data_IF_275378577802
#
_entry.id   IF_275378577802
#
_cell.length_a   1.000
_cell.length_b   1.000
_cell.length_c   1.000
_cell.angle_alpha   90.00
_cell.angle_beta   90.00
_cell.angle_gamma   90.00
#
_symmetry.space_group_name_H-M   'P 1'
#
loop_
_entity.id
_entity.type
_entity.pdbx_description
1 polymer ?
#
# COMPACT_ATOMS: atom_id res chain seq x y z
N UNK A 1 -8.15 15.59 -10.98
CA UNK A 1 -6.45 15.32 -10.76
C UNK A 1 -6.49 16.34 -8.75
N UNK A 2 -6.52 17.76 -8.56
CA UNK A 2 -6.34 18.08 -7.46
C UNK A 2 -6.67 17.69 -5.84
N UNK A 3 -8.03 16.93 -5.86
CA UNK A 3 -8.83 16.47 -4.72
C UNK A 3 -8.21 14.72 -4.63
N UNK A 4 -7.41 14.55 -5.93
CA UNK A 4 -6.65 13.18 -6.22
C UNK A 4 -5.08 13.33 -5.94
N UNK A 5 -5.13 14.46 -5.78
CA UNK A 5 -3.53 14.89 -5.19
C UNK A 5 -3.43 15.27 -3.59
N UNK A 6 -4.68 15.45 -2.86
CA UNK A 6 -4.77 15.86 -1.79
C UNK A 6 -5.39 14.55 -0.61
N UNK A 7 -5.62 13.69 -1.52
CA UNK A 7 -6.24 12.61 -0.70
C UNK A 7 -5.48 11.28 -1.35
N UNK A 8 -4.86 10.25 0.00
CA UNK A 8 -4.67 9.07 -0.65
C UNK A 8 -5.21 8.06 -0.97
N UNK A 9 -6.15 8.11 -1.93
CA UNK A 9 -7.29 7.12 -2.94
C UNK A 9 -6.52 6.00 -3.05
N UNK A 10 -6.90 4.44 -2.69
CA UNK A 10 -6.31 3.46 -2.76
C UNK A 10 -6.81 2.82 -4.07
N UNK A 11 -8.20 2.93 -3.62
CA UNK A 11 -9.37 2.23 -4.39
C UNK A 11 -10.71 2.99 -5.05
N UNK A 12 -10.67 2.96 -6.11
CA UNK A 12 -12.15 4.34 -6.68
C UNK A 12 -12.61 3.62 -8.08
N UNK A 13 -14.35 4.29 -7.97
CA UNK A 13 -14.65 3.83 -8.99
C UNK A 13 -15.92 4.89 -9.63
N UNK A 14 -15.78 4.99 -10.85
CA UNK A 14 -16.45 6.07 -11.84
C UNK A 14 -17.78 4.92 -11.90
N UNK A 15 -19.06 5.84 -12.13
CA UNK A 15 -20.13 5.29 -12.49
C UNK A 15 -20.91 5.85 -13.33
N UNK A 16 -21.60 4.82 -14.08
CA UNK A 16 -21.96 5.36 -16.13
C UNK A 16 -23.32 4.81 -15.86
N UNK A 17 -23.36 5.03 -17.51
CA UNK A 17 -24.56 4.80 -17.78
C UNK A 17 -24.63 4.73 -18.98
N UNK A 18 -25.25 3.45 -19.90
CA UNK A 18 -25.67 3.40 -20.92
C UNK A 18 -25.38 2.05 -21.50
N UNK A 19 -24.61 1.45 -20.72
CA UNK A 19 -24.34 -0.32 -20.87
C UNK A 19 -24.24 -0.86 -19.59
N UNK A 20 -24.26 -1.95 -19.60
CA UNK A 20 -24.24 -2.91 -18.30
C UNK A 20 -22.80 -3.76 -17.90
N UNK A 21 -22.01 -3.37 -17.66
CA UNK A 21 -20.55 -4.04 -17.63
C UNK A 21 -19.43 -3.22 -16.62
N UNK A 22 -18.41 -3.94 -16.06
CA UNK A 22 -17.33 -3.16 -15.43
C UNK A 22 -16.07 -2.96 -16.75
N UNK A 23 -15.72 -1.94 -16.37
CA UNK A 23 -14.67 -1.81 -17.66
C UNK A 23 -13.38 -0.84 -16.96
N UNK A 24 -12.32 -1.87 -16.90
CA UNK A 24 -10.86 -1.65 -16.08
C UNK A 24 -9.97 -1.29 -17.07
N UNK A 25 -8.75 -1.19 -16.52
CA UNK A 25 -7.32 -0.09 -17.50
C UNK A 25 -6.69 -1.17 -18.04
N UNK A 26 -6.35 -0.66 -19.26
CA UNK A 26 -5.96 0.34 -19.60
C UNK A 26 -7.26 0.49 -20.87
N UNK A 27 -7.55 1.78 -20.59
CA UNK A 27 -8.81 2.53 -21.82
C UNK A 27 -8.29 2.75 -23.11
N UNK A 28 -6.66 3.32 -22.86
CA UNK A 28 -6.00 3.58 -24.46
C UNK A 28 -5.16 2.29 -24.69
N UNK A 29 -6.44 2.06 -26.12
CA UNK A 29 -5.62 1.10 -27.22
C UNK A 29 -3.98 1.89 -27.46
N UNK A 30 -3.04 0.84 -27.70
CA UNK A 30 -1.63 0.94 -28.09
C UNK A 30 -1.69 1.54 -29.47
N UNK A 31 -1.18 2.81 -30.03
CA UNK A 31 -0.85 2.92 -31.44
C UNK A 31 0.11 2.30 -32.35
N UNK A 32 -0.63 1.53 -33.19
CA UNK A 32 0.31 0.55 -34.15
C UNK A 32 1.32 1.30 -34.56
N UNK A 33 2.60 0.66 -34.20
CA UNK A 33 3.62 1.37 -35.18
C UNK A 33 3.41 1.91 -36.16
N UNK A 34 3.78 3.05 -36.83
CA UNK A 34 3.57 3.30 -38.16
C UNK A 34 4.03 1.78 -39.19
N UNK A 35 3.46 1.32 -39.78
CA UNK A 35 3.66 0.29 -40.98
C UNK A 35 4.26 0.63 -41.71
N UNK A 36 5.99 0.78 -42.38
CA UNK A 36 6.21 1.82 -43.22
C UNK A 36 5.96 1.03 -44.32
N UNK A 37 5.41 1.82 -45.35
CA UNK A 37 4.59 1.70 -46.58
C UNK A 37 5.33 -0.01 -47.40
N UNK A 38 4.50 -0.85 -47.02
CA UNK A 38 4.32 -2.35 -47.40
C UNK A 38 3.27 -2.76 -47.33
N UNK A 39 3.55 -2.94 -49.10
CA UNK A 39 2.13 -4.15 -49.43
C UNK A 39 0.78 -4.03 -49.20
N UNK A 40 -0.87 -4.14 -50.28
CA UNK A 40 -1.65 -5.02 -49.90
C UNK A 40 -1.26 -6.01 -49.17
N UNK A 41 -2.30 -6.10 -47.56
CA UNK A 41 -2.34 -7.25 -47.33
C UNK A 41 -3.75 -7.94 -47.77
N UNK A 42 -3.31 -9.51 -48.06
CA UNK A 42 -4.90 -10.03 -47.91
C UNK A 42 -6.32 -9.77 -47.42
N UNK A 43 -7.10 -9.74 -47.77
CA UNK A 43 -8.73 -9.13 -47.22
C UNK A 43 -8.57 -10.69 -46.07
N UNK A 44 -8.00 -10.59 -45.22
CA UNK A 44 -8.38 -11.85 -44.50
C UNK A 44 -9.11 -11.16 -43.36
N UNK A 45 -10.29 -10.46 -42.93
CA UNK A 45 -11.21 -9.82 -42.10
C UNK A 45 -11.17 -10.24 -41.00
N UNK A 46 -10.09 -10.98 -39.95
CA UNK A 46 -10.10 -11.21 -38.74
C UNK A 46 -9.14 -11.23 -37.89
N UNK A 47 -7.95 -10.42 -38.16
CA UNK A 47 -7.02 -10.19 -37.54
C UNK A 47 -6.24 -8.64 -37.29
N UNK A 48 -7.56 -7.78 -37.29
CA UNK A 48 -6.98 -6.34 -36.58
C UNK A 48 -7.44 -6.53 -34.93
N UNK A 49 -7.66 -7.18 -34.58
CA UNK A 49 -7.20 -7.04 -32.62
C UNK A 49 -6.50 -6.06 -32.61
N UNK A 50 -6.11 -4.57 -32.16
CA UNK A 50 -5.18 -4.12 -31.18
C UNK A 50 -4.59 -4.98 -30.63
N UNK A 51 -3.40 -4.90 -30.50
CA UNK A 51 -2.18 -5.59 -29.37
C UNK A 51 -3.06 -4.98 -28.02
N UNK A 52 -3.66 -5.63 -27.29
CA UNK A 52 -4.21 -5.43 -25.78
C UNK A 52 -3.06 -5.11 -25.06
N UNK A 53 -2.88 -4.01 -24.54
CA UNK A 53 -1.81 -3.17 -23.58
C UNK A 53 -2.32 -4.07 -22.23
N UNK A 54 -2.25 -4.87 -21.33
CA UNK A 54 -2.11 -5.03 -19.97
C UNK A 54 -1.76 -4.18 -18.60
N UNK A 55 -2.34 -3.61 -17.80
CA UNK A 55 -1.49 -3.21 -17.16
C UNK A 55 -0.84 -4.08 -16.02
N UNK A 56 0.32 -3.40 -15.48
CA UNK A 56 1.06 -4.38 -14.62
C UNK A 56 0.08 -5.29 -13.35
N UNK A 57 -0.94 -4.39 -12.91
CA UNK A 57 -1.93 -4.66 -12.07
C UNK A 57 -3.19 -5.80 -12.79
N UNK A 58 -2.97 -5.95 -13.69
CA UNK A 58 -3.99 -6.75 -14.41
C UNK A 58 -5.06 -8.10 -13.78
N UNK A 59 -4.08 -8.39 -13.33
CA UNK A 59 -4.45 -9.51 -12.51
C UNK A 59 -6.10 -9.41 -11.04
N UNK A 60 -5.07 -8.01 -10.45
CA UNK A 60 -5.57 -7.38 -9.42
C UNK A 60 -7.27 -6.63 -10.22
N UNK A 61 -7.02 -5.93 -11.19
CA UNK A 61 -8.16 -5.25 -11.88
C UNK A 61 -9.28 -6.17 -12.26
N UNK A 62 -8.60 -7.50 -12.89
CA UNK A 62 -9.64 -8.02 -13.02
C UNK A 62 -10.45 -8.67 -11.96
N UNK A 63 -9.81 -9.19 -10.96
CA UNK A 63 -10.14 -9.28 -9.88
C UNK A 63 -11.48 -8.28 -9.24
N UNK A 64 -10.96 -7.00 -8.91
CA UNK A 64 -11.99 -6.11 -8.77
C UNK A 64 -13.26 -5.81 -9.43
N UNK A 65 -12.48 -6.18 -10.68
CA UNK A 65 -14.02 -5.98 -11.86
C UNK A 65 -14.82 -6.93 -11.40
N UNK A 66 -14.54 -8.34 -11.39
CA UNK A 66 -14.98 -9.76 -10.93
C UNK A 66 -16.08 -9.32 -9.92
N UNK A 67 -15.15 -8.31 -8.63
CA UNK A 67 -16.03 -8.93 -7.22
C UNK A 67 -17.68 -8.02 -7.32
N UNK A 68 -17.34 -6.79 -7.92
CA UNK A 68 -18.50 -6.09 -8.61
C UNK A 68 -19.55 -6.81 -9.16
N UNK A 69 -18.88 -7.16 -10.41
CA UNK A 69 -19.61 -7.45 -11.49
C UNK A 69 -20.53 -9.32 -10.74
N UNK A 70 -20.10 -10.11 -10.05
CA UNK A 70 -20.70 -10.95 -9.76
C UNK A 70 -21.31 -10.64 -8.75
N UNK A 71 -21.51 -9.62 -8.03
CA UNK A 71 -22.20 -9.89 -6.79
C UNK A 71 -23.41 -8.69 -7.60
N UNK A 72 -23.43 -8.21 -8.69
CA UNK A 72 -25.06 -8.15 -8.97
C UNK A 72 -25.72 -8.22 -9.85
N UNK A 73 -26.46 -8.52 -9.30
CA UNK A 73 -27.64 -9.33 -9.96
C UNK A 73 -27.98 -9.65 -11.11
N UNK A 74 -28.46 -8.32 -11.59
CA UNK A 74 -28.58 -8.59 -13.08
C UNK A 74 -27.06 -8.83 -14.17
N UNK A 75 -25.86 -8.44 -13.80
CA UNK A 75 -24.88 -8.18 -14.53
C UNK A 75 -23.74 -9.44 -15.26
N UNK A 76 -23.80 -10.50 -14.03
CA UNK A 76 -23.32 -12.01 -14.22
C UNK A 76 -24.81 -12.80 -15.12
N UNK A 77 -25.52 -12.11 -15.49
CA UNK A 77 -26.66 -13.38 -15.86
C UNK A 77 -26.09 -12.99 -17.41
N UNK A 78 -25.31 -14.45 -17.49
CA UNK A 78 -25.10 -14.90 -18.92
C UNK A 78 -25.90 -14.92 -20.10
N UNK A 79 -27.50 -14.74 -19.65
CA UNK A 79 -28.92 -15.12 -20.77
C UNK A 79 -29.21 -14.15 -21.25
N UNK A 80 -28.69 -12.87 -20.46
CA UNK A 80 -29.85 -11.53 -20.39
C UNK A 80 -28.25 -10.79 -21.28
N UNK A 81 -28.62 -11.05 -22.71
CA UNK A 81 -27.28 -9.91 -23.56
C UNK A 81 -26.80 -8.87 -22.72
N UNK A 82 -25.76 -8.30 -23.26
CA UNK A 82 -25.52 -6.48 -23.00
C UNK A 82 -26.92 -5.76 -23.73
N UNK A 83 -26.87 -4.37 -23.31
CA UNK A 83 -28.02 -3.86 -23.40
C UNK A 83 -27.99 -3.46 -24.90
N UNK A 84 -27.08 -3.88 -25.84
CA UNK A 84 -27.19 -4.23 -27.08
C UNK A 84 -26.93 -5.69 -27.63
N UNK A 85 -27.00 -5.78 -29.04
CA UNK A 85 -26.89 -7.48 -29.71
C UNK A 85 -25.87 -7.54 -29.54
N UNK A 86 -24.15 -7.39 -29.41
CA UNK A 86 -23.10 -7.87 -28.84
C UNK A 86 -22.68 -7.86 -27.59
N UNK A 87 -22.66 -8.72 -27.15
CA UNK A 87 -21.97 -9.13 -25.58
C UNK A 87 -20.54 -9.24 -26.06
N UNK A 88 -19.90 -7.85 -25.55
CA UNK A 88 -18.48 -7.73 -25.76
C UNK A 88 -17.51 -8.18 -24.54
N UNK A 89 -18.61 -8.59 -22.70
CA UNK A 89 -18.02 -9.35 -22.01
C UNK A 89 -17.60 -10.52 -21.87
N UNK A 90 -17.99 -11.39 -23.14
CA UNK A 90 -17.95 -12.67 -23.15
C UNK A 90 -18.99 -13.95 -22.02
N UNK A 91 -19.89 -13.22 -21.44
CA UNK A 91 -20.50 -13.00 -20.15
C UNK A 91 -20.01 -13.42 -19.17
N UNK A 92 -18.92 -12.41 -18.65
CA UNK A 92 -18.33 -12.02 -17.58
C UNK A 92 -18.35 -10.53 -17.07
N UNK A 93 -19.64 -9.92 -17.68
CA UNK A 93 -20.39 -8.73 -17.17
C UNK A 93 -18.63 -8.05 -16.78
N UNK A 94 -17.49 -8.34 -17.69
CA UNK A 94 -16.17 -7.25 -17.30
C UNK A 94 -15.77 -7.34 -18.81
N UNK A 95 -14.99 -6.23 -19.18
CA UNK A 95 -14.00 -6.06 -20.45
C UNK A 95 -13.17 -4.77 -19.91
N UNK A 96 -12.10 -5.09 -20.65
CA UNK A 96 -10.73 -4.06 -20.77
C UNK A 96 -11.50 -3.07 -21.46
N UNK A 97 -10.74 -1.72 -20.92
CA UNK A 97 -11.20 -0.28 -21.72
C UNK A 97 -10.85 -0.06 -23.23
N UNK A 98 -9.80 -0.73 -23.06
CA UNK A 98 -9.12 -0.05 -24.72
C UNK A 98 -10.19 -1.53 -25.86
N UNK A 99 -10.02 -2.63 -24.89
CA UNK A 99 -10.88 -3.63 -26.00
C UNK A 99 -12.06 -3.37 -26.44
N UNK A 100 -12.92 -2.39 -25.31
CA UNK A 100 -14.18 -2.57 -25.66
C UNK A 100 -14.47 -1.11 -26.52
N UNK A 101 -14.18 0.12 -26.30
CA UNK A 101 -14.03 1.42 -26.78
C UNK A 101 -12.63 2.19 -26.31
N UNK A 102 -11.50 1.97 -27.08
CA UNK A 102 -10.66 2.92 -27.00
C UNK A 102 -10.61 4.25 -26.98
N UNK A 103 -10.20 5.16 -25.58
CA UNK A 103 -9.92 6.28 -25.91
C UNK A 103 -8.54 6.88 -24.40
N UNK A 104 -8.19 8.04 -25.51
CA UNK A 104 -6.89 8.58 -24.53
C UNK A 104 -7.66 9.70 -23.82
N UNK A 105 -7.07 9.69 -22.57
CA UNK A 105 -7.00 11.08 -21.91
C UNK A 105 -8.23 10.46 -20.55
N UNK A 106 -8.79 9.02 -20.12
CA UNK A 106 -9.92 8.90 -19.56
C UNK A 106 -9.21 8.95 -17.76
N UNK A 107 -10.14 8.94 -16.96
CA UNK A 107 -9.77 9.47 -15.71
C UNK A 107 -9.43 8.32 -14.94
N UNK A 108 -9.66 6.93 -15.34
CA UNK A 108 -9.19 5.78 -15.12
C UNK A 108 -7.84 5.44 -14.98
N UNK A 109 -7.29 5.88 -16.44
CA UNK A 109 -5.70 5.67 -17.16
C UNK A 109 -4.93 6.87 -16.00
N UNK A 110 -5.72 7.77 -15.86
CA UNK A 110 -5.08 8.72 -14.70
C UNK A 110 -5.13 8.53 -13.63
N UNK A 111 -6.10 7.88 -12.66
CA UNK A 111 -5.85 7.48 -11.42
C UNK A 111 -4.66 6.47 -11.01
N UNK A 112 -4.80 5.49 -12.16
CA UNK A 112 -3.68 4.79 -12.11
C UNK A 112 -2.09 5.03 -12.83
N UNK A 113 -2.35 5.95 -13.21
CA UNK A 113 -0.76 6.47 -14.07
C UNK A 113 -0.21 7.38 -12.59
N UNK A 114 -0.63 8.44 -12.37
CA UNK A 114 -0.35 9.55 -11.73
C UNK A 114 -0.97 9.42 -10.25
N UNK A 115 -1.56 8.15 -9.15
CA UNK A 115 -1.89 8.32 -8.28
C UNK A 115 -1.53 6.89 -7.70
N UNK A 116 -1.76 6.67 -6.60
CA UNK A 116 -1.98 5.10 -5.40
C UNK A 116 -2.95 4.55 -6.15
N UNK A 117 -4.26 5.26 -6.52
CA UNK A 117 -5.33 4.77 -6.75
C UNK A 117 -5.55 4.15 -8.14
N UNK A 118 -6.35 2.81 -7.70
CA UNK A 118 -6.81 1.73 -8.41
C UNK A 118 -8.07 2.07 -8.94
N UNK A 119 -8.27 2.66 -9.76
CA UNK A 119 -10.05 3.19 -10.67
C UNK A 119 -10.58 2.33 -11.02
N UNK A 120 -12.05 1.76 -11.36
CA UNK A 120 -12.44 1.15 -12.21
C UNK A 120 -14.28 2.11 -13.07
N UNK A 121 -14.15 1.53 -14.23
CA UNK A 121 -15.34 2.81 -14.61
C UNK A 121 -16.37 1.12 -14.46
N UNK A 122 -17.35 1.79 -14.07
CA UNK A 122 -18.66 0.76 -13.85
C UNK A 122 -19.82 0.93 -14.63
N UNK A 123 -20.63 0.38 -15.60
CA UNK A 123 -21.94 0.82 -16.08
C UNK A 123 -22.83 0.19 -15.62
N UNK A 124 -23.83 0.76 -14.88
CA UNK A 124 -24.91 0.54 -13.74
C UNK A 124 -26.14 -0.43 -15.00
N UNK A 125 -26.70 0.16 -15.99
CA UNK A 125 -27.24 -0.05 -16.76
C UNK A 125 -27.35 0.35 -18.05
N UNK A 126 -28.53 -0.26 -19.06
CA UNK A 126 -28.50 0.64 -20.28
C UNK A 126 -29.58 1.97 -20.72
N UNK A 127 -30.07 1.93 -19.48
CA UNK A 127 -30.96 3.57 -19.51
C UNK A 127 -30.44 4.38 -19.04
N UNK A 128 -29.65 5.42 -19.34
CA UNK A 128 -28.71 6.82 -19.04
C UNK A 128 -29.47 7.43 -17.56
N UNK A 129 -30.87 7.37 -17.93
CA UNK A 129 -31.56 8.58 -16.75
C UNK A 129 -32.93 7.82 -16.82
N UNK A 130 -33.11 6.53 -16.16
CA UNK A 130 -34.21 5.83 -15.89
C UNK A 130 -35.19 6.30 -15.04
N UNK A 131 -36.43 5.92 -15.07
CA UNK A 131 -37.63 6.47 -14.51
C UNK A 131 -37.40 6.55 -12.99
N UNK A 132 -37.99 7.12 -12.09
CA UNK A 132 -37.51 7.35 -10.42
C UNK A 132 -38.59 5.98 -10.16
N UNK A 133 -39.71 5.03 -10.74
CA UNK A 133 -40.39 4.09 -10.26
C UNK A 133 -39.03 3.20 -10.36
N UNK A 134 -37.99 3.08 -11.13
CA UNK A 134 -37.03 2.07 -11.62
C UNK A 134 -35.98 2.49 -10.64
N UNK A 135 -35.49 3.33 -10.10
CA UNK A 135 -34.75 3.60 -9.01
C UNK A 135 -34.38 2.84 -7.49
N UNK A 136 -35.29 2.12 -7.55
CA UNK A 136 -35.21 1.30 -6.24
C UNK A 136 -35.21 -0.29 -6.01
N UNK A 137 -35.33 -0.71 -7.97
CA UNK A 137 -34.40 -1.87 -7.92
C UNK A 137 -32.79 -1.50 -8.49
N UNK A 138 -32.70 -0.73 -9.23
CA UNK A 138 -31.55 -0.55 -9.60
C UNK A 138 -30.67 -0.09 -8.16
N UNK A 139 -30.93 0.00 -7.26
CA UNK A 139 -30.70 -0.30 -6.07
C UNK A 139 -30.53 -1.03 -5.63
N UNK A 140 -31.74 -1.70 -5.21
CA UNK A 140 -31.32 -3.51 -4.74
C UNK A 140 -30.55 -4.39 -5.55
N UNK A 141 -30.00 -4.10 -7.38
CA UNK A 141 -29.24 -4.51 -7.95
C UNK A 141 -27.72 -4.23 -7.83
N UNK A 142 -27.36 -3.28 -7.13
CA UNK A 142 -26.44 -2.82 -6.64
C UNK A 142 -25.62 -2.62 -5.47
N UNK A 143 -26.85 -2.54 -4.93
CA UNK A 143 -26.35 -2.74 -3.22
C UNK A 143 -24.92 -3.62 -2.72
N UNK A 144 -25.49 -4.64 -2.88
CA UNK A 144 -24.53 -5.88 -2.54
C UNK A 144 -23.11 -5.88 -3.47
N UNK A 145 -22.97 -5.56 -4.84
CA UNK A 145 -22.08 -5.32 -5.57
C UNK A 145 -20.86 -3.49 -5.04
N UNK A 146 -21.78 -2.77 -4.55
CA UNK A 146 -21.04 -1.84 -4.08
C UNK A 146 -20.51 -1.73 -2.89
N UNK A 147 -21.10 -2.62 -1.76
CA UNK A 147 -20.47 -3.32 -0.33
C UNK A 147 -19.63 -3.92 -0.92
N UNK A 148 -19.40 -5.38 -1.66
CA UNK A 148 -18.36 -6.01 -2.11
C UNK A 148 -17.05 -5.54 -2.48
N UNK A 149 -17.49 -4.64 -3.44
CA UNK A 149 -16.04 -3.45 -3.96
C UNK A 149 -15.40 -2.70 -2.82
N UNK A 150 -16.24 -1.68 -1.99
CA UNK A 150 -15.87 -0.81 -1.09
C UNK A 150 -15.01 -1.68 -0.26
N UNK A 151 -15.25 -3.45 0.23
CA UNK A 151 -14.23 -4.56 1.41
C UNK A 151 -13.26 -4.56 0.51
N UNK A 152 -12.91 -4.52 -1.19
CA UNK A 152 -11.86 -4.99 -1.50
C UNK A 152 -10.54 -4.25 -1.09
N UNK A 153 -11.23 -2.72 -0.51
CA UNK A 153 -9.73 -1.85 -0.33
C UNK A 153 -8.78 -2.57 0.67
N UNK A 154 -9.60 -3.33 1.68
CA UNK A 154 -8.87 -4.47 2.57
C UNK A 154 -8.20 -5.37 1.96
N UNK A 155 -8.06 -5.40 0.98
CA UNK A 155 -6.74 -6.70 0.77
C UNK A 155 -5.42 -6.20 0.67
N UNK A 156 -4.75 -7.16 -0.05
CA UNK A 156 -3.26 -7.05 -0.20
C UNK A 156 -2.60 -7.11 0.73
N UNK A 157 -1.33 -5.72 1.33
CA UNK A 157 -0.26 -5.45 1.83
C UNK A 157 -0.86 -3.88 2.35
N UNK A 158 -0.63 -3.55 3.93
CA UNK A 158 -0.59 -2.36 4.13
C UNK A 158 -0.07 -2.15 5.09
N UNK A 159 0.87 -0.96 5.60
CA UNK A 159 2.16 -0.62 6.38
C UNK A 159 2.39 0.53 6.75
N UNK A 160 3.19 0.90 7.40
CA UNK A 160 3.90 2.14 7.97
C UNK A 160 5.60 1.68 7.23
N UNK A 161 6.48 3.15 6.56
CA UNK A 161 7.55 3.31 6.17
C UNK A 161 8.42 4.15 7.89
N UNK A 162 8.95 4.09 8.32
CA UNK A 162 9.43 4.78 9.54
C UNK A 162 11.03 4.90 9.39
N UNK A 163 11.70 4.96 9.68
CA UNK A 163 13.26 5.39 10.51
C UNK A 163 13.66 4.37 11.39
N UNK A 164 14.76 4.67 11.78
CA UNK A 164 15.35 4.13 12.82
C UNK A 164 15.05 4.58 14.45
N UNK A 165 14.59 5.88 14.11
CA UNK A 165 13.60 6.41 15.27
C UNK A 165 12.74 6.18 15.76
N UNK A 166 11.65 5.84 14.55
CA UNK A 166 10.45 5.50 14.57
C UNK A 166 9.85 6.39 13.90
N UNK A 167 9.99 7.61 13.68
CA UNK A 167 9.41 8.11 12.57
C UNK A 167 9.34 8.33 11.37
N UNK A 168 7.47 8.58 10.90
CA UNK A 168 7.24 8.23 9.64
C UNK A 168 7.94 8.83 8.21
N UNK A 169 8.15 8.13 7.02
CA UNK A 169 8.60 8.68 5.71
C UNK A 169 7.57 8.68 5.04
N UNK A 170 6.87 9.97 4.78
CA UNK A 170 6.09 10.48 3.82
C UNK A 170 7.17 10.20 2.71
N UNK A 171 5.77 9.62 1.38
CA UNK A 171 6.05 9.58 -0.17
C UNK A 171 7.47 9.47 -0.44
N UNK A 172 7.69 7.90 0.60
CA UNK A 172 8.31 6.39 0.41
C UNK A 172 7.46 5.54 -0.86
N UNK A 173 8.69 4.73 -1.79
CA UNK A 173 8.15 4.20 -2.83
C UNK A 173 7.85 2.81 -2.24
N UNK A 174 7.07 2.17 -2.68
CA UNK A 174 6.88 0.73 -2.54
C UNK A 174 6.60 -0.06 -3.62
N UNK A 175 7.68 -1.34 -3.73
CA UNK A 175 8.10 -1.48 -4.83
C UNK A 175 7.49 -2.94 -4.74
N UNK A 176 6.71 -3.98 -5.26
CA UNK A 176 6.12 -5.14 -5.44
C UNK A 176 7.16 -5.74 -6.17
N UNK A 177 8.09 -6.67 -6.24
CA UNK A 177 8.19 -7.86 -7.02
C UNK A 177 7.62 -8.25 -8.06
N UNK A 178 7.97 -8.20 -9.47
CA UNK A 178 7.16 -8.85 -10.69
C UNK A 178 5.99 -8.11 -10.88
N UNK A 179 5.73 -6.82 -10.25
CA UNK A 179 4.99 -5.58 -10.62
C UNK A 179 5.37 -4.47 -10.99
N UNK A 180 5.76 -3.91 -12.10
CA UNK A 180 5.84 -2.69 -12.48
C UNK A 180 5.04 -1.56 -12.49
N UNK A 181 4.18 -1.25 -11.29
CA UNK A 181 3.81 -0.52 -11.15
C UNK A 181 4.01 0.24 -8.80
N UNK A 182 4.21 1.09 -8.71
CA UNK A 182 5.01 1.34 -7.18
C UNK A 182 4.16 2.15 -6.80
N UNK A 183 3.37 2.44 -5.63
CA UNK A 183 3.05 2.79 -4.67
C UNK A 183 3.71 3.83 -3.64
N UNK A 184 2.84 4.83 -3.82
CA UNK A 184 4.17 5.95 -2.33
C UNK A 184 3.24 6.39 -0.91
N UNK A 185 3.83 6.24 -0.09
CA UNK A 185 3.58 6.21 1.43
C UNK A 185 2.34 7.99 1.03
N UNK A 186 1.86 7.66 2.57
CA UNK A 186 0.81 8.79 2.45
C UNK A 186 1.64 10.09 2.68
N UNK A 187 1.91 11.48 2.20
CA UNK A 187 2.29 12.75 2.23
C UNK A 187 2.11 12.88 3.54
N UNK A 188 2.61 13.40 4.51
CA UNK A 188 2.00 14.47 5.88
C UNK A 188 1.11 14.98 5.51
N UNK A 189 -0.03 14.89 5.73
CA UNK A 189 -0.92 16.07 5.89
C UNK A 189 -0.56 16.71 7.13
N UNK A 190 0.32 17.89 6.84
CA UNK A 190 0.71 18.93 7.94
C UNK A 190 -0.34 19.55 8.04
N UNK A 191 -0.92 19.68 9.13
CA UNK A 191 -1.78 20.40 9.68
C UNK A 191 -1.68 22.01 9.24
N UNK A 192 -2.23 21.93 8.26
CA UNK A 192 -2.84 23.58 7.83
C UNK A 192 -3.79 23.79 8.91
N UNK A 193 -4.00 23.18 10.20
CA UNK A 193 -4.76 24.01 11.20
C UNK A 193 -4.00 25.86 10.69
N UNK A 194 -4.29 26.23 9.44
CA UNK A 194 -4.53 27.54 8.86
C UNK A 194 -6.15 28.16 9.91
N UNK A 195 -5.53 29.05 10.91
CA UNK A 195 -6.49 29.97 11.52
C UNK A 195 -7.94 30.00 10.83
N UNK A 196 -8.66 29.16 10.88
CA UNK A 196 -10.47 29.79 11.05
C UNK A 196 -10.56 30.81 12.35
N UNK A 197 -10.15 32.10 12.28
CA UNK A 197 -10.47 32.93 13.20
C UNK A 197 -11.54 33.50 12.99
N UNK A 198 -12.89 32.57 12.70
CA UNK A 198 -14.06 33.65 13.09
C UNK A 198 -15.13 32.45 13.62
N UNK A 199 -15.61 33.14 14.84
CA UNK A 199 -16.37 32.76 15.86
C UNK A 199 -16.42 31.21 16.71
N UNK A 200 -17.26 31.31 17.84
CA UNK A 200 -17.23 29.87 18.68
C UNK A 200 -18.33 29.04 17.76
N UNK A 201 -17.75 28.18 17.35
CA UNK A 201 -18.24 26.79 17.30
C UNK A 201 -18.31 25.65 18.01
N UNK A 202 -18.93 25.20 18.64
CA UNK A 202 -19.02 23.92 19.46
C UNK A 202 -17.96 22.99 18.95
N UNK A 203 -16.86 22.12 19.92
CA UNK A 203 -15.45 21.58 19.80
C UNK A 203 -16.58 20.87 19.10
N UNK A 204 -15.78 19.75 17.76
CA UNK A 204 -16.16 19.15 17.81
C UNK A 204 -15.68 17.68 18.35
N UNK A 205 -16.14 16.59 18.46
CA UNK A 205 -15.44 15.45 19.00
C UNK A 205 -14.07 15.14 19.01
N UNK A 206 -12.90 14.59 19.31
CA UNK A 206 -11.88 14.28 19.25
C UNK A 206 -12.29 12.87 17.80
N UNK A 207 -11.89 13.21 16.98
CA UNK A 207 -11.96 12.38 15.85
C UNK A 207 -10.90 11.21 16.20
N UNK A 208 -11.05 10.04 16.11
CA UNK A 208 -10.53 8.54 16.84
C UNK A 208 -9.39 8.42 16.04
N UNK A 209 -9.35 9.04 14.45
CA UNK A 209 -7.92 8.66 14.03
C UNK A 209 -7.16 10.04 13.73
N UNK A 210 -6.07 9.97 14.51
CA UNK A 210 -4.81 10.99 14.61
C UNK A 210 -4.65 11.24 12.62
N UNK A 211 -4.39 12.46 12.23
CA UNK A 211 -4.07 13.18 11.31
C UNK A 211 -3.03 11.53 10.90
N UNK A 212 -3.07 11.26 9.58
CA UNK A 212 -2.60 10.75 9.29
C UNK A 212 -0.81 11.06 9.39
N UNK A 213 -0.15 10.86 10.23
CA UNK A 213 1.62 11.08 10.64
C UNK A 213 1.63 9.97 9.52
N UNK A 214 2.40 10.92 8.32
CA UNK A 214 2.36 10.22 6.94
C UNK A 214 3.33 8.95 6.39
N UNK A 215 3.79 8.20 5.60
CA UNK A 215 4.48 6.83 5.78
C UNK A 215 3.46 5.71 5.71
N UNK A 216 2.36 6.01 5.75
CA UNK A 216 1.34 4.74 5.61
C UNK A 216 1.12 4.30 4.27
N UNK A 217 1.09 3.42 4.00
CA UNK A 217 0.49 3.09 2.56
C UNK A 217 0.02 1.51 2.59
N UNK A 218 -1.25 1.77 1.40
CA UNK A 218 -1.83 0.09 1.22
C UNK A 218 -1.11 -0.45 -0.14
N UNK A 219 -1.62 -1.77 -0.54
CA UNK A 219 -1.06 -2.42 -1.75
C UNK A 219 -2.03 -3.04 -2.19
N UNK A 220 -3.02 -3.01 -2.75
CA UNK A 220 -4.21 -3.91 -2.95
C UNK A 220 -3.17 -5.09 -3.66
N UNK A 221 -2.95 -6.32 -3.62
CA UNK A 221 -2.68 -7.43 -4.05
C UNK A 221 -3.86 -8.85 -3.91
N UNK A 222 -3.52 -9.79 -5.28
CA UNK A 222 -3.85 -11.01 -5.16
C UNK A 222 -3.36 -11.45 -4.26
N UNK A 223 -3.99 -13.12 -3.28
CA UNK A 223 -3.35 -14.03 -2.30
C UNK A 223 -1.56 -14.26 -3.03
N UNK A 224 -0.91 -14.65 -2.11
CA UNK A 224 0.29 -14.67 -2.67
C UNK A 224 1.72 -14.73 -1.44
N UNK A 225 3.01 -14.54 -1.78
CA UNK A 225 4.20 -14.56 -1.47
C UNK A 225 4.87 -13.10 -2.29
N UNK A 226 5.28 -12.14 -1.69
CA UNK A 226 5.53 -11.09 -2.35
C UNK A 226 6.85 -10.75 -2.04
N UNK A 227 7.77 -10.28 -2.64
CA UNK A 227 9.06 -9.64 -2.37
C UNK A 227 8.96 -8.23 -2.65
N UNK A 228 8.71 -7.57 -1.49
CA UNK A 228 8.84 -6.06 -1.34
C UNK A 228 9.34 -4.89 -1.12
N UNK A 229 10.18 -3.91 -1.57
CA UNK A 229 11.01 -3.06 -1.56
C UNK A 229 10.64 -1.30 -1.11
N UNK A 230 10.76 -1.39 0.10
CA UNK A 230 10.40 0.42 0.63
C UNK A 230 11.77 0.91 0.17
N UNK A 231 11.77 2.43 -0.33
CA UNK A 231 12.64 3.32 -0.73
C UNK A 231 12.29 4.44 -0.60
N UNK A 232 13.29 5.22 -0.35
CA UNK A 232 13.16 7.01 0.36
C UNK A 232 14.34 7.74 -0.33
N UNK A 233 14.52 9.12 -0.52
CA UNK A 233 15.34 9.34 -0.27
C UNK A 233 16.23 9.96 0.56
N UNK A 234 17.45 9.41 0.39
CA UNK A 234 18.49 9.99 1.80
C UNK A 234 18.43 8.85 2.60
N UNK A 235 17.47 7.40 2.62
CA UNK A 235 17.68 6.33 3.30
C UNK A 235 18.36 5.29 2.06
N UNK A 236 18.66 4.23 2.67
CA UNK A 236 19.10 2.93 2.42
C UNK A 236 17.71 2.08 2.22
N UNK A 237 17.27 1.12 0.85
CA UNK A 237 16.29 0.66 0.85
C UNK A 237 15.97 -1.18 1.65
N UNK A 238 15.18 -1.01 1.97
CA UNK A 238 14.84 -2.10 2.58
C UNK A 238 14.17 -3.34 1.86
N UNK A 239 14.09 -4.32 2.44
CA UNK A 239 13.53 -5.29 1.32
C UNK A 239 13.28 -6.60 2.32
N UNK A 240 12.10 -7.10 2.42
CA UNK A 240 10.80 -7.79 2.74
C UNK A 240 10.16 -8.95 2.12
N UNK A 241 9.74 -9.88 2.34
CA UNK A 241 9.14 -10.92 1.84
C UNK A 241 7.52 -10.85 2.65
N UNK A 242 6.29 -10.11 2.21
CA UNK A 242 5.04 -9.70 2.50
C UNK A 242 4.41 -11.42 1.64
N UNK A 243 3.21 -11.57 2.94
CA UNK A 243 2.22 -12.89 2.36
C UNK A 243 0.98 -11.88 2.52
N UNK A 244 0.30 -12.24 1.52
CA UNK A 244 -1.31 -12.10 1.12
C UNK A 244 -1.95 -13.32 1.81
N UNK A 245 -2.81 -13.30 2.62
CA UNK A 245 -3.98 -14.38 2.47
C UNK A 245 -5.00 -14.25 1.91
N UNK A 246 -5.73 -15.08 2.24
CA UNK A 246 -7.24 -15.28 1.37
C UNK A 246 -8.31 -14.56 2.10
N UNK A 247 -7.98 -14.26 3.43
CA UNK A 247 -8.86 -13.71 4.00
C UNK A 247 -9.32 -12.33 3.84
N UNK A 248 -10.48 -11.79 4.02
CA UNK A 248 -10.80 -10.31 4.12
C UNK A 248 -10.01 -9.84 5.05
N UNK A 249 -8.72 -8.98 4.69
CA UNK A 249 -7.73 -7.94 5.69
C UNK A 249 -6.56 -7.69 5.07
N UNK A 250 -5.96 -6.87 5.19
CA UNK A 250 -4.93 -6.11 4.24
C UNK A 250 -3.72 -6.34 5.57
N UNK A 251 -2.56 -7.04 5.18
CA UNK A 251 -1.70 -7.96 6.33
C UNK A 251 -0.80 -7.19 6.27
N UNK A 252 -0.32 -6.77 7.87
CA UNK A 252 0.76 -5.48 7.96
C UNK A 252 1.88 -5.90 7.48
N UNK A 253 2.60 -5.12 6.55
CA UNK A 253 3.99 -5.32 6.30
C UNK A 253 4.61 -3.85 6.41
N UNK A 254 5.23 -4.15 7.72
CA UNK A 254 5.93 -2.32 7.95
C UNK A 254 7.42 -2.30 8.09
N UNK A 255 8.29 -1.28 7.33
CA UNK A 255 9.60 -1.09 6.95
C UNK A 255 9.91 0.18 7.92
N UNK A 256 11.47 -1.04 8.41
CA UNK A 256 12.45 0.58 9.04
C UNK A 256 13.04 0.42 7.67
N UNK A 257 13.52 2.00 7.99
CA UNK A 257 14.66 2.05 6.56
C UNK A 257 15.98 3.02 7.32
N UNK A 258 16.93 2.83 7.08
CA UNK A 258 18.28 3.34 7.63
C UNK A 258 19.01 4.87 6.94
N UNK A 259 19.32 5.46 7.46
CA UNK A 259 20.03 6.53 7.38
C UNK A 259 21.21 6.26 6.25
N UNK A 260 21.26 6.72 4.64
CA UNK A 260 22.14 6.79 4.05
C UNK A 260 23.42 7.81 4.16
N UNK A 261 24.37 8.14 4.06
CA UNK A 261 25.48 8.69 4.09
C UNK A 261 25.40 9.68 2.09
N UNK A 262 24.46 8.86 1.31
CA UNK A 262 24.42 9.26 -0.16
C UNK A 262 24.41 10.73 -0.06
N UNK A 263 24.23 11.48 0.51
CA UNK A 263 24.17 13.12 0.17
C UNK A 263 25.80 13.69 0.12
N UNK A 264 26.43 13.01 1.18
CA UNK A 264 27.93 13.43 1.61
C UNK A 264 28.50 12.53 0.87
N UNK A 265 28.17 11.40 0.39
CA UNK A 265 29.25 10.45 -0.66
C UNK A 265 29.03 11.50 -2.16
N UNK A 266 27.56 11.99 -2.68
CA UNK A 266 27.22 12.48 -3.45
C UNK A 266 27.96 13.96 -3.60
N UNK A 267 28.55 14.73 -2.36
CA UNK A 267 28.85 15.94 -1.82
C UNK A 267 30.70 15.79 -2.45
N UNK A 268 31.09 14.43 -1.36
CA UNK A 268 32.32 13.77 -2.00
C UNK A 268 32.80 13.77 -3.69
N UNK A 269 32.04 13.25 -4.51
CA UNK A 269 31.73 12.64 -5.93
C UNK A 269 32.13 14.19 -6.57
N UNK A 270 31.39 15.21 -6.21
CA UNK A 270 30.98 16.33 -6.76
C UNK A 270 32.57 17.28 -6.71
N UNK A 271 33.04 17.54 -5.80
CA UNK A 271 34.20 18.05 -5.02
C UNK A 271 35.16 17.05 -5.71
N UNK A 272 35.38 15.75 -6.45
CA UNK A 272 36.20 14.65 -6.72
C UNK A 272 36.18 14.67 -8.20
N UNK A 273 35.41 15.26 -9.26
CA UNK A 273 34.90 15.72 -10.76
C UNK A 273 34.36 14.03 -11.01
N UNK A 274 33.14 13.83 -9.98
CA UNK A 274 32.64 12.48 -10.58
C UNK A 274 33.31 11.24 -10.73
N UNK A 275 34.13 10.51 -10.40
CA UNK A 275 34.54 9.66 -10.97
C UNK A 275 33.97 8.32 -10.60
N UNK A 276 33.89 7.22 -11.09
CA UNK A 276 33.06 6.43 -10.74
C UNK A 276 33.79 5.67 -9.95
N UNK A 277 33.25 5.06 -8.42
CA UNK A 277 34.14 4.19 -7.34
C UNK A 277 34.49 3.06 -8.20
N UNK A 278 35.71 2.48 -8.30
CA UNK A 278 36.16 1.34 -9.11
C UNK A 278 35.81 0.49 -7.71
N UNK A 279 34.48 -0.94 -7.93
CA UNK A 279 34.50 -2.16 -7.30
C UNK A 279 35.78 -2.87 -7.06
N UNK A 280 36.40 -3.01 -6.07
CA UNK A 280 37.39 -4.39 -6.00
C UNK A 280 36.69 -5.45 -6.21
N UNK A 281 37.05 -6.65 -7.32
CA UNK A 281 36.39 -7.72 -6.97
C UNK A 281 37.34 -8.38 -5.93
N UNK A 282 36.37 -9.02 -4.98
CA UNK A 282 36.95 -10.04 -3.57
C UNK A 282 37.76 -11.12 -4.95
N UNK A 283 39.14 -11.81 -4.72
CA UNK A 283 39.27 -12.78 -5.27
C UNK A 283 40.40 -12.76 -6.52
N UNK A 284 40.70 -10.89 -6.83
CA UNK A 284 42.14 -11.51 -7.98
C UNK A 284 43.47 -11.13 -7.23
N UNK A 285 44.61 -11.54 -7.14
CA UNK A 285 45.53 -12.07 -6.64
C UNK A 285 46.47 -10.86 -7.13
N UNK A 286 46.77 -9.78 -6.18
CA UNK A 286 47.52 -8.36 -6.58
C UNK A 286 49.03 -8.84 -7.33
N UNK A 287 49.11 -8.28 -8.00
CA UNK A 287 50.34 -7.88 -8.31
C UNK A 287 51.54 -7.55 -7.34
N UNK A 288 52.86 -7.67 -7.93
CA UNK A 288 53.75 -7.26 -6.59
C UNK A 288 53.72 -5.93 -6.97
N UNK A 289 53.70 -5.16 -7.72
CA UNK A 289 53.60 -3.87 -8.36
C UNK A 289 52.21 -2.97 -7.94
N UNK A 290 50.83 -3.57 -7.65
CA UNK A 290 50.24 -2.89 -7.00
C UNK A 290 49.73 -2.85 -5.92
N UNK A 291 50.62 -4.43 -4.71
CA UNK A 291 50.68 -4.54 -3.80
C UNK A 291 51.69 -3.51 -3.06
N UNK A 292 52.94 -2.92 -3.90
CA UNK A 292 53.63 -1.85 -3.24
C UNK A 292 52.75 -0.19 -3.54
N UNK A 293 51.89 -0.46 -4.37
CA UNK A 293 51.34 0.72 -4.68
C UNK A 293 50.62 1.44 -2.98
N UNK A 294 49.25 0.47 -2.92
CA UNK A 294 48.46 0.02 -2.23
C UNK A 294 49.39 -0.01 -0.91
N UNK A 295 50.69 -0.29 -0.17
CA UNK A 295 51.46 -0.32 1.01
C UNK A 295 51.76 1.26 1.17
N UNK A 296 52.41 1.96 -0.32
CA UNK A 296 52.70 3.18 -0.30
C UNK A 296 51.38 4.34 0.17
N UNK A 297 50.05 4.09 -0.64
CA UNK A 297 48.80 4.71 -0.40
C UNK A 297 48.99 4.46 1.10
N UNK A 298 48.66 3.56 1.56
CA UNK A 298 48.29 2.75 3.40
C UNK A 298 49.53 3.40 4.10
N UNK A 299 50.79 4.19 3.90
CA UNK A 299 51.49 4.40 4.64
C UNK A 299 51.10 6.04 4.89
N UNK A 300 50.82 6.44 3.03
CA UNK A 300 50.55 8.06 3.52
C UNK A 300 49.45 7.98 4.16
N UNK A 301 48.19 6.74 3.81
CA UNK A 301 46.82 7.35 4.70
C UNK A 301 47.06 7.37 6.49
N UNK A 302 47.87 6.75 6.55
CA UNK A 302 48.52 6.71 8.15
C UNK A 302 48.94 8.08 8.63
N UNK A 303 50.06 8.59 7.84
CA UNK A 303 50.54 9.66 7.99
C UNK A 303 49.04 11.04 7.98
N UNK A 304 48.49 10.80 7.58
CA UNK A 304 47.84 11.62 7.35
C UNK A 304 46.32 11.86 8.60
N UNK A 305 46.52 10.50 9.13
CA UNK A 305 45.37 10.30 10.53
C UNK A 305 46.32 10.76 11.66
N UNK A 306 47.43 10.45 11.30
CA UNK A 306 48.04 11.08 12.55
C UNK A 306 47.97 12.27 12.49
N UNK A 307 48.62 13.24 11.59
CA UNK A 307 48.62 14.62 11.17
C UNK A 307 47.35 14.90 11.82
N UNK A 308 46.00 14.41 11.46
CA UNK A 308 44.80 14.57 12.07
C UNK A 308 44.93 14.10 13.23
N UNK A 309 45.17 13.49 14.32
CA UNK A 309 44.94 13.20 15.58
C UNK A 309 46.08 14.44 16.42
N UNK A 310 46.68 14.64 15.57
CA UNK A 310 48.11 15.63 16.27
C UNK A 310 47.25 17.41 15.98
N UNK A 311 46.59 17.30 15.56
CA UNK A 311 45.63 18.40 15.36
C UNK A 311 44.14 18.90 15.88
N UNK A 312 43.59 17.47 16.49
CA UNK A 312 42.97 17.74 17.27
C UNK A 312 43.65 18.04 18.46
N UNK A 313 44.45 16.83 19.03
CA UNK A 313 45.19 17.28 20.45
C UNK A 313 45.53 18.57 20.67
N UNK A 314 46.20 19.49 19.43
CA UNK A 314 46.88 20.59 19.71
C UNK A 314 45.21 22.01 19.86
N UNK A 315 44.35 21.35 18.95
CA UNK A 315 42.79 22.25 19.06
C UNK A 315 42.23 22.11 20.50
N UNK A 316 42.44 21.03 21.59
CA UNK A 316 41.98 20.42 22.73
C UNK A 316 43.25 21.51 23.89
N UNK A 317 44.20 21.92 23.30
CA UNK A 317 45.55 22.40 24.22
C UNK A 317 45.40 24.31 23.90
N UNK A 318 44.40 24.14 23.04
CA UNK A 318 44.32 26.06 22.48
C UNK A 318 43.58 26.80 23.22
N UNK A 319 42.49 26.03 24.34
CA UNK A 319 41.54 26.47 25.50
C UNK A 319 41.75 26.06 26.53
N UNK A 320 42.80 26.69 27.40
CA UNK A 320 43.13 27.19 29.01
C UNK A 320 42.14 28.45 29.10
N UNK A 321 41.11 28.13 29.24
CA UNK A 321 40.15 29.37 30.18
C UNK A 321 40.82 29.23 31.68
N UNK A 322 40.72 31.17 31.82
CA UNK A 322 40.90 31.46 33.11
C UNK A 322 39.76 30.85 34.25
N UNK A 323 40.50 30.58 35.11
CA UNK A 323 39.33 30.25 36.36
C UNK A 323 39.33 31.28 36.75
N UNK A 324 37.70 31.55 37.06
CA UNK A 324 37.62 32.63 38.08
C UNK A 324 36.79 31.72 39.20
N UNK A 325 36.89 32.76 40.93
CA UNK A 325 36.64 32.32 41.40
C UNK A 325 35.51 32.04 42.36
N UNK A 326 34.58 31.83 43.05
CA UNK A 326 33.61 31.93 43.31
C UNK A 326 32.76 33.20 44.50
N UNK A 327 31.77 33.66 44.45
CA UNK A 327 31.28 34.74 45.54
C UNK A 327 30.65 33.70 46.69
N UNK A 328 30.77 34.53 47.60
CA UNK A 328 30.27 33.82 48.78
C UNK A 328 29.10 34.81 48.99
N UNK A 329 28.09 34.50 50.33
CA UNK A 329 27.44 35.23 51.41
C UNK A 329 26.64 36.60 50.99
N UNK A 330 24.99 35.80 51.05
CA UNK A 330 24.40 36.38 52.03
C UNK A 330 22.42 36.37 51.91
N UNK A 331 22.23 36.08 52.86
CA UNK A 331 20.14 36.38 52.73
C UNK A 331 19.73 37.51 53.42
N UNK A 332 18.56 38.28 53.43
CA UNK A 332 17.62 37.92 54.62
C UNK A 332 16.31 37.51 53.99
N UNK A 333 15.92 36.58 54.92
CA UNK A 333 14.69 36.16 55.08
C UNK A 333 13.06 37.30 55.17
N UNK A 334 12.03 37.16 55.70
CA UNK A 334 11.47 35.51 55.83
C UNK A 334 10.01 35.57 55.42
N UNK A 335 9.45 34.53 55.04
CA UNK A 335 7.57 33.72 55.53
C UNK A 335 7.96 32.92 56.17
N UNK A 336 6.85 31.97 56.93
CA UNK A 336 7.01 30.58 57.20
C UNK A 336 5.90 29.68 56.84
N UNK A 337 6.67 28.53 57.03
CA UNK A 337 6.00 27.49 57.42
C UNK A 337 4.12 27.01 57.52
N UNK A 338 4.04 26.14 56.87
CA UNK A 338 2.99 25.00 57.46
C UNK A 338 3.78 23.44 56.86
N UNK A 339 3.96 22.49 58.06
CA UNK A 339 4.31 21.31 57.72
C UNK A 339 3.40 20.48 57.14
N UNK A 340 3.23 19.05 56.86
CA UNK A 340 2.80 17.55 57.42
C UNK A 340 3.89 16.69 56.51
N UNK A 341 3.75 15.80 57.26
CA UNK A 341 4.96 14.52 57.55
C UNK A 341 4.63 13.44 56.88
N UNK A 342 5.82 12.47 56.43
CA UNK A 342 4.81 11.06 55.10
C UNK A 342 4.33 9.95 55.74
N UNK A 343 3.14 9.51 54.91
CA UNK A 343 2.84 8.10 55.46
C UNK A 343 3.05 7.14 54.47
N UNK A 344 3.37 6.19 54.78
CA UNK A 344 4.19 4.75 53.89
C UNK A 344 2.88 3.14 54.25
N UNK A 345 2.82 3.13 52.87
CA UNK A 345 2.12 1.83 52.76
C UNK A 345 2.94 0.54 51.77
N UNK A 346 2.64 -0.14 51.59
CA UNK A 346 2.84 -1.37 51.09
C UNK A 346 1.85 -1.74 50.29
N UNK A 347 2.43 -2.33 48.83
CA UNK A 347 0.99 -2.72 48.30
C UNK A 347 0.28 -4.23 48.40
N UNK A 348 -0.72 -4.22 48.24
CA UNK A 348 -1.57 -5.47 48.56
C UNK A 348 -1.72 -6.58 47.68
N UNK A 349 -1.87 -7.45 47.77
CA UNK A 349 -1.61 -8.99 46.91
C UNK A 349 -2.65 -9.48 46.09
N UNK A 350 -2.66 -10.03 45.19
CA UNK A 350 -3.16 -10.22 43.90
C UNK A 350 -3.98 -11.26 44.22
N UNK A 351 -5.67 -10.52 43.73
CA UNK A 351 -6.50 -11.38 43.94
C UNK A 351 -6.66 -12.70 42.71
N UNK A 352 -7.01 -13.92 43.09
CA UNK A 352 -7.27 -14.96 42.32
C UNK A 352 -8.86 -14.36 41.64
N UNK A 353 -8.93 -14.19 40.41
CA UNK A 353 -10.24 -14.47 39.87
C UNK A 353 -10.41 -15.92 38.95
N UNK A 354 -11.07 -16.50 39.70
CA UNK A 354 -11.59 -17.75 38.77
C UNK A 354 -12.74 -17.27 37.39
N UNK A 355 -12.21 -17.44 36.29
CA UNK A 355 -12.89 -17.95 35.11
C UNK A 355 -13.48 -18.44 35.04
N UNK A 356 -14.84 -18.85 35.26
CA UNK A 356 -16.19 -19.92 34.73
C UNK A 356 -15.84 -19.80 33.00
N UNK A 357 -15.61 -20.80 32.64
CA UNK A 357 -15.96 -21.48 31.25
C UNK A 357 -17.15 -22.08 30.90
N UNK A 358 -17.89 -21.74 30.56
CA UNK A 358 -19.41 -22.54 29.80
C UNK A 358 -18.98 -22.65 28.53
N UNK A 359 -19.63 -24.14 28.41
CA UNK A 359 -19.23 -24.71 27.37
C UNK A 359 -20.15 -25.50 26.44
N UNK A 360 -20.50 -24.81 25.92
CA UNK A 360 -21.89 -25.42 24.49
C UNK A 360 -21.32 -26.25 23.69
N UNK A 361 -22.00 -27.60 23.59
CA UNK A 361 -22.00 -28.41 22.49
C UNK A 361 -23.25 -28.76 21.66
N UNK A 362 -22.65 -28.11 19.94
CA UNK A 362 -23.52 -27.65 19.15
C UNK A 362 -23.58 -29.05 18.32
N UNK A 363 -24.67 -29.73 17.52
CA UNK A 363 -24.42 -31.21 16.73
C UNK A 363 -25.14 -30.59 15.64
N UNK A 364 -24.56 -30.54 14.34
CA UNK A 364 -25.28 -30.52 13.51
C UNK A 364 -25.37 -31.66 12.48
N UNK A 365 -26.55 -31.88 11.95
CA UNK A 365 -26.98 -33.07 10.48
C UNK A 365 -27.13 -32.22 9.24
N UNK A 366 -25.78 -32.92 8.69
CA UNK A 366 -25.88 -32.79 7.23
C UNK A 366 -26.51 -33.97 6.15
N UNK A 367 -27.43 -33.75 5.42
CA UNK A 367 -28.28 -34.52 4.67
C UNK A 367 -27.41 -34.08 3.31
N UNK A 368 -26.80 -34.96 2.42
CA UNK A 368 -26.61 -34.52 1.40
C UNK A 368 -27.10 -35.66 0.28
N UNK A 369 -27.80 -35.66 -0.94
CA UNK A 369 -28.51 -36.30 -1.98
C UNK A 369 -27.60 -35.87 -3.33
N UNK A 370 -27.03 -36.72 -3.36
CA UNK A 370 -26.48 -36.49 -4.94
C UNK A 370 -27.93 -36.62 -6.08
N UNK A 371 -27.35 -35.60 -7.07
CA UNK A 371 -28.29 -35.81 -8.19
C UNK A 371 -27.85 -36.89 -9.25
N UNK A 372 -28.10 -37.41 -9.88
CA UNK A 372 -27.73 -38.63 -11.10
C UNK A 372 -26.91 -38.13 -12.50
N UNK A 373 -26.27 -38.66 -13.05
CA UNK A 373 -25.91 -38.85 -14.71
C UNK A 373 -26.77 -40.77 -14.62
N UNK A 374 -27.37 -40.46 -15.74
CA UNK A 374 -28.17 -41.68 -16.38
C UNK A 374 -27.31 -43.60 -16.49
N UNK A 375 -27.69 -44.00 -15.52
CA UNK A 375 -28.22 -45.75 -15.97
C UNK A 375 -28.27 -46.23 -14.55
N UNK A 376 -29.44 -46.51 -14.13
CA UNK A 376 -30.17 -47.57 -13.40
C UNK A 376 -29.80 -47.51 -12.06
N UNK A 377 -30.25 -46.97 -10.69
CA UNK A 377 -29.97 -47.46 -9.38
C UNK A 377 -30.50 -46.87 -8.60
N UNK A 378 -31.17 -47.14 -7.41
CA UNK A 378 -32.24 -46.86 -6.29
C UNK A 378 -30.68 -46.16 -5.68
N UNK A 379 -30.71 -44.59 -5.01
CA UNK A 379 -29.98 -44.11 -3.86
C UNK A 379 -30.23 -43.66 -2.85
N UNK A 380 -29.90 -44.46 -1.97
CA UNK A 380 -30.26 -43.91 -0.45
C UNK A 380 -29.17 -42.57 -0.16
N UNK A 381 -29.63 -41.96 0.85
CA UNK A 381 -29.20 -40.65 0.95
C UNK A 381 -28.44 -41.21 2.37
N UNK A 382 -27.02 -40.79 2.57
CA UNK A 382 -25.99 -41.06 3.33
C UNK A 382 -26.35 -39.59 4.44
N UNK A 383 -26.71 -39.45 5.67
CA UNK A 383 -26.51 -38.79 6.80
C UNK A 383 -25.24 -38.61 7.80
N UNK A 384 -24.25 -37.23 7.90
CA UNK A 384 -23.04 -37.49 8.42
C UNK A 384 -23.64 -36.09 9.37
N UNK A 385 -23.34 -36.79 11.00
CA UNK A 385 -23.12 -35.66 12.09
C UNK A 385 -21.62 -35.32 12.06
N UNK A 386 -21.35 -34.33 12.04
CA UNK A 386 -20.15 -32.96 13.08
C UNK A 386 -21.02 -33.18 14.19
N UNK A 387 -20.13 -33.24 15.43
CA UNK A 387 -20.09 -32.92 16.52
C UNK A 387 -18.82 -31.73 16.64
N UNK A 388 -18.67 -30.36 17.14
CA UNK A 388 -17.55 -29.30 17.28
C UNK A 388 -18.21 -28.48 18.50
N UNK A 389 -17.23 -28.02 19.22
CA UNK A 389 -17.14 -27.51 20.41
C UNK A 389 -16.42 -26.12 20.57
N UNK A 390 -17.24 -25.11 20.41
CA UNK A 390 -16.48 -23.49 20.73
C UNK A 390 -17.06 -23.17 22.33
N UNK A 391 -15.69 -22.70 22.54
CA UNK A 391 -14.78 -21.86 23.46
C UNK A 391 -14.85 -20.59 23.00
N UNK A 392 -16.09 -20.21 24.11
CA UNK A 392 -16.07 -18.16 24.23
C UNK A 392 -15.34 -17.62 25.27
N UNK A 393 -14.04 -16.98 25.06
CA UNK A 393 -13.48 -16.59 26.16
C UNK A 393 -13.14 -14.92 25.59
N UNK A 394 -13.15 -14.53 26.50
CA UNK A 394 -13.41 -12.81 26.47
C UNK A 394 -11.47 -11.95 26.32
#
# INVERSE_FOLDING_TARGET
>A
MAWMDKNPFVLGANLQGGEKLVSFPFDTARPSPPTPAAAPRPLDYEDERPELQETPDHAVFRWLAISYASAHLTMAETFRGGCHAQDVTDAMGIVQGAKWRPRAGSMNDFSYLHTNCLELSIYLGCDKFPHESELQQEWENNKESLLTFMEQIHRGIKGVVTDQQGEPIANATIVVGGINHNVRTGRDCGVLAGHWQHGPQPTPPPAPYSAASGGDYWRILNPGEYRVSARAEGYNPSVKTCHVLYDIGATQCNFILSRSNWKRIREIMAMNGNRPIRRVVPGRPMTPRERLRLRLRLRHRMRLREQMRLRRLNATTASGSPTAPPPSTALPFPFSSTAYTPWSQEPPTAGTWETDTETEVVTELVTETEGWELHTGTAQPLTTAETYTVNFGD
#
